data_IF_738181804326
#
_entry.id   IF_738181804326
#
_cell.length_a   1.000
_cell.length_b   1.000
_cell.length_c   1.000
_cell.angle_alpha   90.00
_cell.angle_beta   90.00
_cell.angle_gamma   90.00
#
_symmetry.space_group_name_H-M   'P 1'
#
loop_
_entity.id
_entity.type
_entity.pdbx_description
1 polymer ?
#
# COMPACT_ATOMS: atom_id res chain seq x y z
N UNK A 1 -31.15 -19.75 20.23
CA UNK A 1 -30.24 -18.53 19.58
C UNK A 1 -30.29 -18.61 18.23
N UNK A 2 -30.91 -17.77 17.00
CA UNK A 2 -30.79 -17.98 15.92
C UNK A 2 -29.41 -17.16 15.24
N UNK A 3 -28.74 -17.83 14.75
CA UNK A 3 -27.46 -17.32 14.23
C UNK A 3 -28.19 -16.36 12.80
N UNK A 4 -27.66 -14.83 13.73
CA UNK A 4 -27.77 -13.75 12.24
C UNK A 4 -26.66 -14.27 11.86
N UNK A 5 -27.23 -14.40 10.47
CA UNK A 5 -26.11 -14.31 9.18
C UNK A 5 -25.43 -12.76 9.39
N UNK A 6 -24.44 -13.55 8.74
CA UNK A 6 -23.45 -12.29 8.58
C UNK A 6 -23.69 -11.29 7.51
N UNK A 7 -23.82 -9.70 7.65
CA UNK A 7 -24.20 -9.00 6.85
C UNK A 7 -23.07 -9.13 5.61
N UNK A 8 -23.74 -9.18 4.48
CA UNK A 8 -23.18 -9.02 3.32
C UNK A 8 -22.76 -8.34 2.52
N UNK A 9 -21.16 -7.59 2.53
CA UNK A 9 -20.42 -6.45 1.97
C UNK A 9 -20.97 -6.86 0.71
N UNK A 10 -21.57 -6.19 -0.70
CA UNK A 10 -21.61 -6.33 -2.20
C UNK A 10 -20.15 -6.01 -2.61
N UNK A 11 -19.78 -4.26 -1.91
CA UNK A 11 -18.44 -4.33 -2.32
C UNK A 11 -17.47 -3.56 -0.94
N UNK A 12 -16.56 -4.40 -1.22
CA UNK A 12 -15.78 -3.77 -0.29
C UNK A 12 -14.11 -3.03 -1.14
N UNK A 13 -13.84 -1.69 -0.46
CA UNK A 13 -12.52 -1.01 -0.98
C UNK A 13 -11.70 -0.76 0.10
N UNK A 14 -10.46 -1.01 0.52
CA UNK A 14 -9.33 -0.63 1.41
C UNK A 14 -8.04 0.02 0.73
N UNK A 15 -8.21 1.11 0.84
CA UNK A 15 -6.31 1.73 0.61
C UNK A 15 -5.55 1.82 1.98
N UNK A 16 -4.51 1.39 1.55
CA UNK A 16 -3.75 1.16 2.70
C UNK A 16 -2.62 2.70 2.14
N UNK A 17 -1.83 3.72 3.10
CA UNK A 17 -0.86 4.80 2.41
C UNK A 17 -0.21 4.46 3.83
N UNK A 18 1.00 3.87 3.30
CA UNK A 18 2.41 3.63 4.03
C UNK A 18 3.71 4.40 3.67
N UNK A 19 3.95 5.51 4.52
CA UNK A 19 4.49 6.75 4.33
C UNK A 19 6.15 6.05 4.76
N UNK A 20 7.03 6.50 4.27
CA UNK A 20 8.27 5.53 4.18
C UNK A 20 9.31 7.20 4.13
N UNK A 21 10.65 6.93 5.35
CA UNK A 21 11.45 7.71 5.10
C UNK A 21 12.53 7.49 3.86
N UNK A 22 12.88 8.01 3.53
CA UNK A 22 14.13 7.62 2.50
C UNK A 22 15.24 8.17 2.65
N UNK A 23 16.26 7.30 2.87
CA UNK A 23 17.69 7.80 3.10
C UNK A 23 18.27 8.54 2.43
N UNK A 24 19.37 9.67 2.80
CA UNK A 24 20.05 9.97 2.05
C UNK A 24 21.33 9.06 0.92
N UNK A 25 20.63 9.58 -0.37
CA UNK A 25 22.07 8.82 -1.61
C UNK A 25 22.99 9.34 -1.07
N UNK A 26 24.06 8.04 -1.18
CA UNK A 26 25.54 7.92 -0.84
C UNK A 26 26.18 8.46 -2.27
N UNK A 27 27.36 9.36 -1.84
CA UNK A 27 27.91 10.14 -2.73
C UNK A 27 28.75 8.84 -3.37
N UNK A 28 28.76 9.02 -4.83
CA UNK A 28 29.42 8.70 -5.93
C UNK A 28 28.44 7.57 -6.57
N UNK A 29 26.96 7.19 -5.82
CA UNK A 29 25.89 6.21 -6.35
C UNK A 29 25.81 6.47 -7.37
N UNK A 30 25.74 7.52 -8.31
CA UNK A 30 25.36 8.60 -9.63
C UNK A 30 23.93 8.77 -10.12
N UNK A 31 23.37 8.37 -9.05
CA UNK A 31 21.94 9.35 -8.72
C UNK A 31 21.57 10.71 -7.89
N UNK A 32 20.51 11.25 -8.91
CA UNK A 32 20.58 12.36 -8.65
C UNK A 32 19.36 12.51 -7.61
N UNK A 33 17.76 11.83 -7.91
CA UNK A 33 17.16 11.83 -7.21
C UNK A 33 17.11 10.60 -6.91
N UNK A 34 16.34 9.74 -5.32
CA UNK A 34 15.98 8.08 -5.67
C UNK A 34 14.92 7.95 -6.57
N UNK A 35 14.57 8.30 -7.05
CA UNK A 35 13.38 7.75 -8.38
C UNK A 35 14.10 7.42 -9.38
N UNK A 36 15.54 7.93 -9.79
CA UNK A 36 16.30 7.76 -10.83
C UNK A 36 16.67 6.11 -10.98
N UNK A 37 17.02 5.77 -9.70
CA UNK A 37 16.97 4.36 -9.57
C UNK A 37 15.90 3.38 -9.76
N UNK A 38 14.71 3.73 -10.04
CA UNK A 38 13.27 2.70 -10.53
C UNK A 38 13.53 3.05 -11.84
N UNK A 39 13.95 4.00 -12.21
CA UNK A 39 13.86 4.23 -13.74
C UNK A 39 14.86 3.19 -14.93
N UNK A 40 15.82 3.02 -13.86
CA UNK A 40 17.26 2.07 -14.17
C UNK A 40 16.78 0.84 -13.62
N UNK A 41 15.78 0.68 -13.55
CA UNK A 41 15.89 -1.13 -13.22
C UNK A 41 15.42 -2.07 -14.40
N UNK A 42 15.83 -2.84 -14.58
CA UNK A 42 15.95 -3.33 -15.71
C UNK A 42 15.02 -4.74 -15.59
N UNK A 43 14.57 -5.02 -14.81
CA UNK A 43 13.22 -5.41 -14.62
C UNK A 43 11.80 -5.00 -14.80
N UNK A 44 11.84 -3.03 -14.73
CA UNK A 44 11.12 -2.21 -14.88
C UNK A 44 9.79 -2.87 -13.64
N UNK A 45 10.20 -3.41 -12.93
CA UNK A 45 9.16 -3.21 -11.87
C UNK A 45 8.43 -2.41 -11.35
N UNK A 46 9.14 -1.35 -11.08
CA UNK A 46 7.91 -0.03 -11.34
C UNK A 46 8.49 0.73 -12.30
N UNK A 47 6.74 1.30 -12.90
CA UNK A 47 6.67 1.93 -14.16
C UNK A 47 6.44 3.51 -13.84
N UNK A 48 7.49 4.43 -14.55
CA UNK A 48 6.45 5.80 -13.95
C UNK A 48 5.01 5.82 -14.93
N UNK A 49 4.29 6.39 -14.17
CA UNK A 49 2.94 7.08 -14.76
C UNK A 49 2.86 7.98 -15.28
N UNK A 50 3.13 7.89 -16.75
CA UNK A 50 3.08 9.31 -17.20
C UNK A 50 2.00 9.93 -17.58
N UNK A 51 1.41 11.23 -17.47
CA UNK A 51 0.62 12.45 -16.94
C UNK A 51 -0.44 11.75 -16.98
N UNK A 52 -1.50 11.59 -16.10
CA UNK A 52 -2.95 11.16 -15.90
C UNK A 52 -4.14 11.85 -16.57
N UNK A 53 -3.59 13.14 -17.41
CA UNK A 53 -3.97 13.72 -18.52
C UNK A 53 -3.53 13.57 -19.76
N UNK A 54 -4.34 12.67 -20.50
CA UNK A 54 -4.11 11.78 -21.92
C UNK A 54 -3.89 13.75 -22.78
N UNK A 55 -3.50 13.56 -23.89
CA UNK A 55 -3.85 14.77 -24.72
C UNK A 55 -4.86 14.05 -25.55
N UNK A 56 -5.73 13.62 -25.86
CA UNK A 56 -7.17 13.22 -26.43
C UNK A 56 -8.14 13.53 -25.44
N UNK A 57 -8.97 14.00 -25.65
CA UNK A 57 -10.04 14.17 -24.41
C UNK A 57 -11.02 13.07 -24.49
N UNK A 58 -11.33 12.05 -25.55
CA UNK A 58 -11.88 10.84 -25.69
C UNK A 58 -11.08 9.88 -24.52
N UNK A 59 -9.80 9.92 -24.26
CA UNK A 59 -8.94 9.42 -23.62
C UNK A 59 -9.11 9.40 -21.90
N UNK A 60 -9.56 10.46 -21.70
CA UNK A 60 -10.06 11.32 -20.54
C UNK A 60 -10.88 10.60 -19.81
N UNK A 61 -11.04 9.94 -19.12
CA UNK A 61 -12.32 9.40 -17.50
C UNK A 61 -12.27 10.45 -16.82
N UNK A 62 -14.65 10.43 -17.34
CA UNK A 62 -15.16 11.61 -16.56
C UNK A 62 -14.86 11.56 -14.95
N UNK A 63 -14.29 10.39 -14.15
CA UNK A 63 -14.04 10.54 -12.70
C UNK A 63 -12.74 11.20 -12.72
N UNK A 64 -11.63 11.47 -13.61
CA UNK A 64 -10.75 12.15 -13.06
C UNK A 64 -11.29 13.45 -13.56
N UNK A 65 -11.59 13.88 -14.21
CA UNK A 65 -12.27 15.28 -14.55
C UNK A 65 -13.37 15.83 -12.88
N UNK A 66 -14.00 14.80 -12.43
CA UNK A 66 -14.62 15.12 -11.55
C UNK A 66 -13.71 15.26 -10.35
N UNK A 67 -12.59 14.31 -10.03
CA UNK A 67 -11.78 14.92 -9.16
C UNK A 67 -10.68 16.23 -9.29
N UNK A 68 -10.14 16.20 -10.33
CA UNK A 68 -9.86 17.55 -10.85
C UNK A 68 -10.83 19.13 -10.23
N UNK A 69 -11.71 18.74 -10.86
CA UNK A 69 -13.10 19.97 -10.65
C UNK A 69 -13.30 19.91 -8.81
N UNK A 70 -13.23 18.94 -8.06
CA UNK A 70 -12.96 19.38 -7.07
C UNK A 70 -12.14 19.71 -5.93
N UNK A 71 -10.73 19.54 -6.36
CA UNK A 71 -9.95 20.19 -5.50
C UNK A 71 -10.04 21.90 -5.85
N UNK A 72 -8.94 22.18 -4.88
CA UNK A 72 -9.04 23.74 -4.89
C UNK A 72 -7.60 24.52 -5.64
N UNK A 73 -7.27 25.16 -6.61
CA UNK A 73 -6.03 25.46 -7.63
C UNK A 73 -5.12 25.04 -6.99
N UNK A 74 -4.43 25.79 -5.84
CA UNK A 74 -3.33 25.05 -5.45
C UNK A 74 -3.22 23.41 -5.03
N UNK A 75 -4.07 22.97 -5.33
CA UNK A 75 -4.33 21.40 -4.70
C UNK A 75 -3.95 20.91 -6.28
N UNK A 76 -4.93 21.57 -7.24
CA UNK A 76 -4.59 21.11 -8.22
C UNK A 76 -3.33 20.77 -8.86
N UNK A 77 -2.56 22.26 -8.73
CA UNK A 77 -1.13 22.56 -8.78
C UNK A 77 0.09 21.81 -8.42
N UNK A 78 -0.32 20.92 -6.97
CA UNK A 78 0.66 20.43 -6.23
C UNK A 78 0.60 18.68 -6.63
N UNK A 79 -0.71 18.57 -6.97
CA UNK A 79 -1.06 16.96 -7.66
C UNK A 79 -0.70 16.59 -9.17
N UNK A 80 -1.42 17.66 -9.86
CA UNK A 80 -0.83 17.88 -11.36
C UNK A 80 -0.05 18.15 -12.24
N UNK A 81 0.77 18.98 -11.64
CA UNK A 81 1.58 20.48 -12.23
C UNK A 81 1.04 21.19 -13.03
N UNK A 82 1.65 22.00 -13.37
CA UNK A 82 1.08 22.67 -14.58
C UNK A 82 1.77 22.20 -16.09
N UNK A 83 0.58 22.31 -16.96
CA UNK A 83 1.22 21.54 -18.47
C UNK A 83 2.11 22.03 -19.30
N UNK A 84 2.06 23.42 -18.74
CA UNK A 84 2.45 25.03 -19.50
C UNK A 84 4.39 24.71 -19.41
N UNK A 85 5.33 23.60 -18.54
CA UNK A 85 6.04 22.92 -18.57
C UNK A 85 6.77 22.29 -19.97
N UNK A 86 6.10 21.34 -20.64
CA UNK A 86 5.84 20.69 -21.95
C UNK A 86 5.88 21.83 -23.10
N UNK A 87 5.42 23.16 -23.45
CA UNK A 87 5.58 24.14 -24.26
C UNK A 87 6.30 24.82 -24.03
N UNK A 88 7.55 25.03 -23.37
CA UNK A 88 8.36 25.72 -22.99
C UNK A 88 8.26 27.00 -22.28
N UNK A 89 7.27 27.39 -21.69
CA UNK A 89 6.82 28.60 -21.01
C UNK A 89 7.42 28.73 -19.61
N UNK A 90 7.65 29.48 -19.83
CA UNK A 90 8.38 29.57 -17.86
C UNK A 90 7.16 29.78 -16.96
N UNK A 91 6.69 28.50 -16.31
CA UNK A 91 5.22 28.50 -15.18
C UNK A 91 5.90 27.81 -14.06
N UNK A 92 5.64 27.89 -13.34
CA UNK A 92 5.92 27.31 -12.03
C UNK A 92 6.28 25.79 -11.69
N UNK A 93 7.04 24.92 -12.73
CA UNK A 93 7.58 24.05 -12.68
C UNK A 93 6.44 22.85 -13.23
N UNK A 94 7.31 21.57 -13.30
CA UNK A 94 7.08 20.03 -13.50
C UNK A 94 6.48 19.82 -12.20
N UNK A 95 5.19 19.04 -12.37
CA UNK A 95 4.60 18.49 -11.02
C UNK A 95 5.67 17.86 -10.13
N UNK A 96 5.48 18.39 -8.50
CA UNK A 96 6.57 18.13 -7.27
C UNK A 96 6.29 16.31 -6.88
N UNK A 97 5.53 15.71 -7.84
CA UNK A 97 5.08 14.29 -7.75
C UNK A 97 5.29 13.62 -8.62
N UNK A 98 6.10 12.36 -8.19
CA UNK A 98 5.89 11.37 -9.47
C UNK A 98 5.78 9.75 -8.98
N UNK A 99 5.12 9.11 -9.36
CA UNK A 99 4.22 8.45 -9.42
C UNK A 99 4.64 7.20 -10.37
N UNK A 100 4.74 6.14 -9.47
CA UNK A 100 5.56 4.70 -10.21
C UNK A 100 4.57 3.45 -9.80
N UNK A 101 4.01 2.89 -10.65
CA UNK A 101 2.53 2.26 -10.95
C UNK A 101 3.08 0.23 -10.96
N UNK A 102 3.50 -0.44 -9.87
CA UNK A 102 3.63 -1.74 -9.74
C UNK A 102 2.39 -2.38 -10.43
N UNK A 103 2.58 -3.26 -11.74
CA UNK A 103 1.56 -4.06 -12.16
C UNK A 103 1.52 -5.55 -12.25
N UNK A 104 2.69 -6.53 -11.57
CA UNK A 104 2.69 -7.55 -11.61
C UNK A 104 1.80 -8.12 -10.65
N UNK A 105 1.67 -7.61 -9.44
CA UNK A 105 0.72 -8.07 -8.68
C UNK A 105 -0.47 -7.45 -9.00
N UNK A 106 -1.49 -9.10 -8.57
CA UNK A 106 -2.75 -8.89 -9.45
C UNK A 106 -4.05 -9.22 -7.93
N UNK A 107 -3.45 -10.21 -7.16
CA UNK A 107 -3.79 -10.21 -5.88
C UNK A 107 -3.65 -10.57 -4.59
N UNK A 108 -4.09 -10.36 -3.45
CA UNK A 108 -3.79 -11.07 -2.32
C UNK A 108 -4.75 -11.84 -1.52
N UNK A 109 -3.76 -13.12 -1.19
CA UNK A 109 -4.88 -14.44 -0.50
C UNK A 109 -4.53 -13.85 0.54
N UNK A 110 -5.35 -13.86 1.94
CA UNK A 110 -5.27 -13.80 2.74
C UNK A 110 -5.91 -14.93 3.71
N UNK A 111 -4.76 -15.00 4.40
CA UNK A 111 -5.31 -16.07 5.39
C UNK A 111 -5.65 -15.95 7.15
N UNK A 112 -6.54 -16.24 7.85
CA UNK A 112 -6.65 -15.92 9.42
C UNK A 112 -6.54 -16.86 10.62
N UNK A 113 -6.22 -16.38 11.42
CA UNK A 113 -5.96 -17.47 12.25
C UNK A 113 -7.11 -17.63 13.01
N UNK A 114 -7.76 -19.41 13.01
CA UNK A 114 -8.71 -20.05 13.56
C UNK A 114 -10.10 -20.16 12.50
N UNK A 115 -9.42 -19.84 11.05
CA UNK A 115 -10.43 -19.56 9.95
C UNK A 115 -9.58 -20.88 9.00
N UNK A 116 -10.38 -22.02 7.85
CA UNK A 116 -9.97 -22.74 7.33
C UNK A 116 -10.15 -21.98 5.68
N UNK A 117 -10.47 -21.30 5.18
CA UNK A 117 -10.57 -20.93 4.18
C UNK A 117 -9.71 -19.44 4.04
N UNK A 118 -9.23 -19.52 3.07
CA UNK A 118 -8.53 -18.00 2.76
C UNK A 118 -9.42 -17.06 1.83
N UNK A 119 -9.25 -16.01 2.04
CA UNK A 119 -9.92 -15.27 1.18
C UNK A 119 -9.18 -14.33 0.24
N UNK A 120 -9.45 -14.58 -1.12
CA UNK A 120 -8.67 -13.06 -1.95
C UNK A 120 -9.41 -12.30 -2.07
N UNK A 121 -8.40 -10.78 -2.03
CA UNK A 121 -8.49 -9.85 -2.87
C UNK A 121 -7.61 -9.45 -3.93
N UNK A 122 -8.72 -8.42 -4.77
CA UNK A 122 -7.92 -8.16 -5.77
C UNK A 122 -7.13 -6.77 -5.57
N UNK A 123 -6.28 -6.76 -6.23
CA UNK A 123 -5.06 -5.46 -6.16
C UNK A 123 -5.86 -4.41 -7.15
N UNK A 124 -6.15 -3.70 -6.80
CA UNK A 124 -6.84 -2.20 -7.99
C UNK A 124 -5.54 -1.77 -8.55
N UNK A 125 -4.76 -1.36 -7.52
CA UNK A 125 -3.39 -0.42 -7.81
C UNK A 125 -2.52 -0.75 -6.85
N UNK A 126 -0.74 -0.86 -7.33
CA UNK A 126 0.10 -0.39 -6.23
C UNK A 126 0.76 0.76 -6.74
N UNK A 127 0.94 2.21 -6.01
CA UNK A 127 1.09 3.08 -6.37
C UNK A 127 2.66 3.20 -5.48
N UNK A 128 3.89 3.76 -5.73
CA UNK A 128 4.76 4.54 -5.17
C UNK A 128 5.15 6.22 -5.66
N UNK A 129 4.61 7.19 -4.74
CA UNK A 129 4.53 8.19 -4.70
C UNK A 129 6.12 8.57 -3.95
N UNK A 130 6.57 9.53 -4.87
CA UNK A 130 7.95 10.59 -4.23
C UNK A 130 7.38 11.65 -4.53
N UNK A 131 8.32 12.65 -3.75
CA UNK A 131 8.06 14.12 -3.88
C UNK A 131 9.17 14.65 -3.70
N UNK A 132 9.82 15.76 -5.03
CA UNK A 132 10.08 16.59 -5.09
C UNK A 132 10.99 17.43 -3.69
N UNK A 133 12.43 17.48 -3.56
CA UNK A 133 12.77 18.01 -2.10
C UNK A 133 12.25 17.66 -0.84
N UNK A 134 11.74 16.45 -0.93
CA UNK A 134 11.07 15.55 0.28
C UNK A 134 11.99 14.25 -0.01
N UNK A 135 12.61 13.84 1.13
CA UNK A 135 12.83 12.27 1.59
C UNK A 135 11.68 11.70 2.33
N UNK A 136 10.54 11.47 1.28
CA UNK A 136 9.86 11.10 2.02
C UNK A 136 9.14 9.97 0.85
N UNK A 137 9.05 9.06 0.86
CA UNK A 137 7.52 8.00 -0.30
C UNK A 137 6.66 7.90 0.34
N UNK A 138 5.70 7.61 -0.60
CA UNK A 138 4.37 6.77 -0.11
C UNK A 138 3.92 5.43 -0.79
N UNK A 139 3.98 4.42 -0.79
CA UNK A 139 3.64 3.24 -0.97
C UNK A 139 1.74 3.49 -1.02
N UNK A 140 1.22 3.26 -1.68
CA UNK A 140 -0.58 2.81 -1.66
C UNK A 140 -0.75 1.65 -2.68
N UNK A 141 -1.44 0.76 -2.08
CA UNK A 141 -1.51 -0.32 -2.11
C UNK A 141 -3.52 0.08 -2.24
N UNK A 142 -4.26 0.06 -3.29
CA UNK A 142 -5.43 -0.08 -2.94
C UNK A 142 -5.99 -2.51 -3.47
N UNK A 143 -7.01 -2.46 -2.23
CA UNK A 143 -7.48 -3.97 -2.74
C UNK A 143 -9.29 -3.77 -2.71
N UNK A 144 -10.08 -4.52 -3.39
CA UNK A 144 -11.40 -4.82 -3.74
C UNK A 144 -11.67 -6.17 -3.64
N UNK A 145 -12.64 -6.40 -2.77
CA UNK A 145 -13.77 -7.46 -2.68
C UNK A 145 -14.86 -7.33 -3.22
N UNK A 146 -15.10 -8.47 -3.22
CA UNK A 146 -17.02 -8.33 -3.71
C UNK A 146 -18.09 -9.57 -2.76
N UNK A 147 -19.09 -9.82 -2.06
CA UNK A 147 -19.84 -10.56 -1.72
C UNK A 147 -19.14 -11.59 -0.83
N UNK A 148 -18.36 -10.47 0.54
CA UNK A 148 -17.29 -10.71 1.72
C UNK A 148 -18.65 -10.23 2.52
N UNK A 149 -18.43 -11.32 3.65
CA UNK A 149 -18.86 -11.39 5.32
C UNK A 149 -18.64 -10.25 6.11
N UNK A 150 -19.47 -9.35 6.45
CA UNK A 150 -18.97 -7.98 7.08
C UNK A 150 -17.95 -8.37 8.32
N UNK A 151 -17.98 -9.19 8.98
CA UNK A 151 -16.70 -10.17 10.01
C UNK A 151 -15.05 -9.90 9.26
N UNK A 152 -15.41 -10.76 7.85
CA UNK A 152 -14.49 -10.75 6.96
C UNK A 152 -13.94 -9.30 6.90
N UNK A 153 -14.47 -8.76 6.38
CA UNK A 153 -14.10 -7.12 5.99
C UNK A 153 -13.75 -6.54 7.24
N UNK A 154 -13.88 -6.84 8.19
CA UNK A 154 -13.47 -6.42 9.71
C UNK A 154 -11.99 -6.80 10.03
N UNK A 155 -12.11 -7.54 9.39
CA UNK A 155 -10.69 -8.15 9.71
C UNK A 155 -9.92 -7.98 8.59
N UNK A 156 -9.63 -7.93 7.60
CA UNK A 156 -9.14 -7.42 6.86
C UNK A 156 -8.56 -6.23 6.97
N UNK A 157 -9.93 -5.09 7.07
CA UNK A 157 -9.22 -3.48 7.87
C UNK A 157 -8.71 -3.38 8.62
N UNK A 158 -8.74 -4.86 9.89
CA UNK A 158 -8.15 -4.55 11.29
C UNK A 158 -6.52 -4.68 10.75
N UNK A 159 -6.29 -5.75 10.24
CA UNK A 159 -5.09 -6.88 10.39
C UNK A 159 -4.69 -6.63 8.78
N UNK A 160 -5.09 -6.31 7.88
CA UNK A 160 -4.30 -6.35 6.78
C UNK A 160 -2.86 -5.06 6.89
N UNK A 161 -3.14 -4.03 6.60
CA UNK A 161 -2.17 -2.95 6.35
C UNK A 161 -1.11 -3.25 7.53
N UNK A 162 -0.43 -4.30 8.28
CA UNK A 162 0.66 -4.75 9.40
C UNK A 162 2.22 -4.96 8.88
N UNK A 163 2.91 -3.77 8.60
CA UNK A 163 4.10 -3.82 8.37
C UNK A 163 4.82 -4.60 8.94
N UNK A 164 4.48 -5.40 10.22
CA UNK A 164 5.45 -6.05 11.22
C UNK A 164 4.21 -6.94 12.09
N UNK A 165 4.59 -7.92 12.78
CA UNK A 165 3.33 -8.49 13.71
C UNK A 165 3.95 -7.71 14.84
N UNK A 166 2.27 -6.85 15.48
CA UNK A 166 2.71 -6.51 16.94
C UNK A 166 3.52 -7.35 17.77
N UNK A 167 3.56 -8.24 17.74
CA UNK A 167 3.63 -9.63 18.60
C UNK A 167 3.43 -10.80 18.57
N UNK A 168 3.50 -12.10 19.60
CA UNK A 168 3.31 -13.51 19.14
C UNK A 168 2.92 -13.82 20.54
N UNK A 169 1.34 -14.42 20.78
CA UNK A 169 0.68 -15.35 21.61
C UNK A 169 2.21 -16.67 22.08
N UNK A 170 1.29 -17.07 22.95
CA UNK A 170 1.76 -17.93 24.14
C UNK A 170 2.00 -19.28 22.98
N UNK A 171 1.74 -19.69 21.97
CA UNK A 171 1.58 -20.63 21.18
C UNK A 171 2.46 -20.10 20.10
N UNK A 172 3.28 -18.87 20.32
CA UNK A 172 4.31 -18.68 19.04
C UNK A 172 3.74 -17.30 17.81
N UNK A 173 1.98 -17.41 17.77
CA UNK A 173 1.58 -16.89 16.30
C UNK A 173 1.51 -15.82 16.80
N UNK A 174 1.92 -15.05 15.64
CA UNK A 174 1.50 -13.82 15.33
C UNK A 174 -0.11 -12.80 15.90
N UNK A 175 0.55 -11.95 16.65
CA UNK A 175 -0.99 -11.67 17.04
C UNK A 175 -1.25 -9.80 16.12
N UNK A 176 -2.36 -10.02 16.02
CA UNK A 176 -3.11 -8.40 15.20
C UNK A 176 -2.80 -8.06 13.86
N UNK A 177 -2.40 -9.61 12.95
CA UNK A 177 -2.29 -9.75 11.54
C UNK A 177 -2.83 -10.91 10.92
N UNK A 178 -2.77 -10.72 10.16
CA UNK A 178 -3.45 -12.29 9.08
C UNK A 178 -2.46 -13.59 9.60
N UNK A 179 -2.49 -14.66 9.47
CA UNK A 179 -1.39 -15.63 9.65
C UNK A 179 -0.87 -15.72 8.26
N UNK A 180 -1.12 -15.48 7.48
CA UNK A 180 -0.19 -14.91 6.24
C UNK A 180 -1.13 -14.57 5.16
N UNK A 181 -0.13 -13.71 4.16
CA UNK A 181 -0.64 -12.90 2.80
C UNK A 181 0.07 -13.74 2.17
N UNK A 182 -0.21 -13.94 1.14
CA UNK A 182 0.63 -13.88 -0.17
C UNK A 182 -0.08 -12.95 -1.66
N UNK A 183 1.04 -12.09 -2.18
CA UNK A 183 0.78 -11.90 -3.17
C UNK A 183 0.79 -12.53 -4.57
N UNK A 184 -0.41 -12.41 -5.28
CA UNK A 184 -0.44 -13.66 -6.62
C UNK A 184 -0.31 -12.59 -7.99
N UNK A 185 0.46 -12.74 -8.95
CA UNK A 185 0.52 -12.67 -9.68
C UNK A 185 -0.88 -12.62 -11.09
N UNK A 186 -0.48 -12.62 -12.00
CA UNK A 186 -1.97 -12.64 -13.45
C UNK A 186 -2.19 -14.58 -13.15
N UNK A 187 -1.40 -15.03 -13.13
CA UNK A 187 -1.42 -16.35 -13.23
C UNK A 187 -1.92 -17.07 -11.99
N UNK A 188 -1.56 -16.41 -10.89
CA UNK A 188 -1.68 -16.94 -9.51
C UNK A 188 -0.70 -17.41 -9.16
N UNK A 189 0.55 -17.20 -9.43
CA UNK A 189 1.52 -17.59 -8.54
C UNK A 189 1.85 -17.24 -7.77
N UNK A 190 2.56 -17.57 -6.69
CA UNK A 190 2.65 -16.80 -5.78
C UNK A 190 4.41 -15.95 -5.69
N UNK A 191 3.90 -14.50 -5.53
CA UNK A 191 5.14 -13.78 -5.93
C UNK A 191 5.98 -13.71 -4.43
N UNK A 192 5.21 -13.60 -3.33
CA UNK A 192 6.16 -13.86 -2.08
C UNK A 192 5.17 -13.69 -0.94
N UNK A 193 5.38 -14.03 0.12
CA UNK A 193 4.53 -14.49 1.72
C UNK A 193 4.76 -13.74 2.59
N UNK A 194 3.87 -13.32 3.44
CA UNK A 194 4.59 -13.00 4.37
C UNK A 194 5.35 -13.68 5.34
N UNK A 195 6.49 -13.56 6.42
CA UNK A 195 6.89 -14.21 7.00
C UNK A 195 6.63 -14.31 8.67
N UNK A 196 5.58 -13.59 9.17
CA UNK A 196 4.77 -12.87 10.63
C UNK A 196 5.27 -13.85 11.73
N UNK A 197 5.53 -15.50 10.95
CA UNK A 197 5.96 -16.24 12.37
C UNK A 197 7.23 -16.73 11.99
N UNK A 198 8.14 -15.66 11.64
CA UNK A 198 9.64 -15.92 11.61
C UNK A 198 10.21 -14.83 12.83
N UNK A 199 9.88 -14.87 13.80
CA UNK A 199 9.84 -14.63 15.24
C UNK A 199 11.29 -13.73 15.75
N UNK A 200 12.31 -15.16 15.45
CA UNK A 200 13.71 -14.68 15.61
C UNK A 200 14.23 -13.43 14.24
N UNK A 201 13.60 -13.28 13.55
CA UNK A 201 13.65 -12.46 12.25
C UNK A 201 13.70 -10.86 13.34
N UNK A 202 12.39 -11.00 13.34
CA UNK A 202 12.09 -9.61 14.23
C UNK A 202 12.64 -9.26 15.75
N UNK A 203 13.12 -10.50 16.13
CA UNK A 203 13.71 -9.99 17.67
C UNK A 203 15.37 -9.52 17.20
N UNK A 204 15.99 -10.48 16.43
CA UNK A 204 17.27 -9.80 15.55
C UNK A 204 17.51 -8.69 15.65
N UNK A 205 16.38 -8.21 14.67
CA UNK A 205 16.28 -6.82 14.14
C UNK A 205 16.24 -5.47 15.06
N UNK A 206 15.32 -6.28 16.71
CA UNK A 206 15.40 -5.02 17.57
C UNK A 206 16.47 -4.85 18.60
N UNK A 207 17.11 -5.96 18.80
CA UNK A 207 18.71 -6.10 19.13
C UNK A 207 19.78 -5.66 19.01
N UNK A 208 19.79 -5.58 17.25
CA UNK A 208 20.66 -5.38 16.67
C UNK A 208 20.91 -3.99 16.32
N UNK A 209 19.54 -3.22 15.85
CA UNK A 209 19.55 -2.18 15.22
C UNK A 209 18.44 -1.35 15.44
N UNK A 210 17.81 -1.40 16.46
CA UNK A 210 16.58 -1.04 17.63
C UNK A 210 16.01 -0.02 16.59
N UNK A 211 15.34 -1.11 15.93
CA UNK A 211 14.20 -0.67 15.40
C UNK A 211 13.69 -2.46 14.67
N UNK A 212 11.93 -2.09 14.21
CA UNK A 212 11.43 -3.22 13.64
C UNK A 212 11.67 -3.95 12.28
N UNK A 213 12.27 -5.18 12.14
CA UNK A 213 11.98 -5.82 10.82
C UNK A 213 10.77 -5.18 10.17
N UNK A 214 10.71 -5.65 8.99
CA UNK A 214 9.48 -5.37 7.89
C UNK A 214 8.53 -7.15 7.81
N UNK A 215 7.77 -7.35 7.59
CA UNK A 215 7.22 -8.54 6.99
C UNK A 215 7.93 -8.90 5.34
N UNK A 216 7.87 -9.89 4.87
CA UNK A 216 8.45 -10.08 3.93
C UNK A 216 7.78 -9.63 2.46
N UNK A 217 6.67 -10.06 2.60
CA UNK A 217 5.92 -9.81 1.51
C UNK A 217 5.47 -8.10 1.01
N UNK A 218 5.96 -7.20 2.53
CA UNK A 218 5.58 -5.64 2.22
C UNK A 218 7.54 -5.43 1.27
N UNK A 219 8.08 -5.76 1.86
CA UNK A 219 9.60 -5.94 1.36
C UNK A 219 9.87 -6.16 -0.10
N UNK A 220 8.79 -6.97 -0.07
CA UNK A 220 8.98 -7.76 -1.63
C UNK A 220 7.97 -6.76 -3.18
N UNK A 221 7.46 -5.29 -2.08
CA UNK A 221 6.35 -4.71 -3.08
C UNK A 221 7.47 -3.57 -3.13
N UNK A 222 8.26 -3.13 -1.96
CA UNK A 222 9.06 -2.18 -2.22
C UNK A 222 10.32 -2.49 -3.28
N UNK A 223 10.96 -3.56 -3.27
CA UNK A 223 11.97 -3.89 -4.65
C UNK A 223 11.99 -2.94 -5.71
N UNK A 224 13.33 -2.86 -6.29
CA UNK A 224 14.74 -2.94 -5.63
C UNK A 224 14.83 -2.00 -4.40
N UNK A 225 13.88 -1.11 -3.95
CA UNK A 225 14.56 -0.29 -2.81
C UNK A 225 14.38 -1.31 -1.87
N UNK A 226 15.43 -0.69 -0.75
CA UNK A 226 15.92 -1.81 0.18
C UNK A 226 15.80 -1.32 2.04
N UNK A 227 15.46 -1.97 2.81
CA UNK A 227 15.26 -1.60 3.85
C UNK A 227 16.85 -1.14 4.66
N UNK A 228 16.65 0.19 5.28
CA UNK A 228 17.89 0.66 5.39
C UNK A 228 18.70 -0.21 6.61
N UNK A 229 18.16 -0.99 7.73
CA UNK A 229 19.20 -2.10 8.25
C UNK A 229 19.33 -3.46 7.82
N UNK A 230 19.28 -3.36 6.10
CA UNK A 230 19.84 -4.53 5.30
C UNK A 230 20.94 -4.42 5.31
N UNK A 231 21.70 -5.59 5.17
CA UNK A 231 23.62 -5.76 4.97
C UNK A 231 23.93 -5.39 4.13
N UNK A 232 22.83 -5.93 2.51
CA UNK A 232 23.22 -5.52 1.47
C UNK A 232 22.21 -4.48 0.97
N UNK A 233 22.68 -3.20 0.93
CA UNK A 233 22.14 -2.04 0.44
C UNK A 233 22.34 -2.02 -0.58
N UNK A 234 21.03 -0.84 -0.95
CA UNK A 234 20.71 -0.91 -3.00
C UNK A 234 21.00 0.85 -2.76
N UNK A 235 20.97 1.44 -3.53
CA UNK A 235 21.68 2.61 -3.62
C UNK A 235 20.20 3.16 -2.85
N UNK A 236 19.24 3.16 -3.19
CA UNK A 236 17.73 3.64 -2.53
C UNK A 236 17.72 2.86 -1.30
N UNK A 237 17.65 3.48 -0.20
CA UNK A 237 17.25 2.98 0.92
C UNK A 237 15.84 3.70 1.74
N UNK A 238 15.01 2.93 2.74
CA UNK A 238 14.34 3.44 3.20
C UNK A 238 14.19 3.13 4.96
N UNK A 239 13.23 3.55 5.73
CA UNK A 239 13.27 3.70 7.12
C UNK A 239 11.24 3.89 7.05
N UNK A 240 10.65 3.24 7.68
CA UNK A 240 9.21 2.94 8.20
C UNK A 240 9.45 4.63 9.04
N UNK A 241 8.31 4.73 8.57
CA UNK A 241 7.51 5.90 9.69
C UNK A 241 6.74 5.47 10.85
N UNK A 242 7.14 5.74 11.85
CA UNK A 242 6.85 4.67 13.79
C UNK A 242 5.71 3.99 13.70
N UNK A 243 4.96 4.17 12.49
CA UNK A 243 3.43 3.06 13.48
C UNK A 243 3.71 2.04 12.50
N UNK A 244 3.11 0.84 13.25
CA UNK A 244 3.49 -0.62 12.00
C UNK A 244 2.11 -0.87 11.54
N UNK A 245 1.18 -0.15 11.89
CA UNK A 245 -0.11 0.07 11.04
C UNK A 245 -0.53 0.94 10.08
N UNK A 246 -0.35 0.73 9.36
CA UNK A 246 -0.38 1.49 7.64
C UNK A 246 -1.87 2.61 8.20
N UNK A 247 -1.72 3.62 8.05
CA UNK A 247 -3.18 4.49 7.65
C UNK A 247 -3.49 3.99 6.16
N UNK A 248 -5.06 4.10 6.92
CA UNK A 248 -5.86 3.40 5.79
C UNK A 248 -7.37 3.95 5.83
N UNK A 249 -8.15 3.95 4.50
CA UNK A 249 -8.96 4.38 4.11
C UNK A 249 -10.07 3.05 3.52
N UNK A 250 -11.03 2.99 4.18
CA UNK A 250 -11.85 1.62 3.73
C UNK A 250 -13.40 2.29 3.38
N UNK A 251 -13.87 1.55 2.13
CA UNK A 251 -15.32 1.98 1.81
C UNK A 251 -15.84 -0.22 1.79
N UNK A 252 -17.54 0.28 2.67
CA UNK A 252 -17.84 -0.62 2.29
C UNK A 252 -19.47 -0.26 1.95
N UNK A 253 -20.30 -1.53 0.96
CA UNK A 253 -21.36 -1.68 0.44
C UNK A 253 -22.09 -2.52 0.79
N UNK A 254 -23.16 -2.16 1.63
CA UNK A 254 -24.31 -3.46 1.76
C UNK A 254 -25.57 -3.27 2.12
N UNK A 255 -26.90 -4.15 1.72
CA UNK A 255 -27.55 -3.94 1.27
C UNK A 255 -28.59 -3.03 1.78
N UNK A 256 -28.45 -3.16 3.30
CA UNK A 256 -29.46 -2.51 4.63
C UNK A 256 -28.16 -1.84 5.23
N UNK A 257 -27.85 -0.39 5.24
CA UNK A 257 -26.78 -0.13 6.39
C UNK A 257 -27.42 0.01 7.65
N UNK A 258 -28.70 0.18 7.97
CA UNK A 258 -29.02 0.21 9.34
C UNK A 258 -29.55 -0.97 10.00
N UNK A 259 -28.87 -1.82 9.42
CA UNK A 259 -28.75 -3.37 9.76
C UNK A 259 -27.60 -3.58 10.38
N UNK A 260 -26.72 -2.77 10.47
CA UNK A 260 -25.29 -2.49 11.32
C UNK A 260 -25.56 -2.16 12.48
N UNK A 261 -25.26 -3.17 13.32
CA UNK A 261 -25.23 -3.16 14.98
C UNK A 261 -24.12 -1.99 15.44
N UNK A 262 -24.34 -1.45 16.76
CA UNK A 262 -23.11 -0.60 17.32
C UNK A 262 -22.05 -1.23 17.75
N UNK A 263 -21.77 -2.52 17.93
CA UNK A 263 -20.57 -3.13 17.75
C UNK A 263 -20.18 -3.28 15.84
N UNK A 264 -20.95 -2.90 15.67
CA UNK A 264 -20.52 -3.48 13.88
C UNK A 264 -19.34 -1.78 13.80
N UNK A 265 -20.25 -1.10 14.25
CA UNK A 265 -19.61 0.47 13.75
C UNK A 265 -18.67 0.64 14.84
N UNK A 266 -18.17 0.06 15.84
CA UNK A 266 -17.16 0.16 16.83
C UNK A 266 -16.25 -0.47 16.16
N UNK A 267 -16.41 -1.22 15.47
CA UNK A 267 -15.00 -2.56 14.96
C UNK A 267 -14.59 -1.52 14.07
N UNK A 268 -15.39 -1.17 12.98
CA UNK A 268 -15.32 -0.25 12.12
C UNK A 268 -14.44 0.59 12.42
N UNK A 269 -15.11 1.43 12.90
CA UNK A 269 -14.52 2.62 13.50
C UNK A 269 -13.11 2.66 14.44
N UNK A 270 -12.77 1.92 14.84
CA UNK A 270 -11.30 1.42 15.96
C UNK A 270 -10.45 0.39 14.97
N UNK A 271 -10.77 -0.23 13.62
CA UNK A 271 -10.22 -0.50 12.88
C UNK A 271 -9.39 0.19 12.02
N UNK A 272 -9.75 1.52 11.41
CA UNK A 272 -8.71 2.62 11.09
C UNK A 272 -7.80 2.81 11.47
#
# INVERSE_FOLDING_TARGET
>A
MTEMSDIAVREFRQILIWPLQLMPLQAGCGLLNHWDYLDRDPNRTWVELDDEFPEHPENFQERHYREFAAFLPHVQRFLYGERASRTGRTTYGESPIRIFRRSDVKKARLRFHGQAEATDVDVVHTDLYFFFDVDVAILVVEIAARDIPLSRAQDIIYRFGRAYPAGWSESGEAVNCPESVKWLGADGAVLAVSDYQARTKYLTSVCKDQASAIAYHWEYLLAPMTLNQRVQMAPVRYRQLEFHRMPTMAWLAVDDPRALTRADFMRLAFAT
#
